data_IF_852135135325
#
_entry.id   IF_852135135325
#
_cell.length_a   1.000
_cell.length_b   1.000
_cell.length_c   1.000
_cell.angle_alpha   90.00
_cell.angle_beta   90.00
_cell.angle_gamma   90.00
#
_symmetry.space_group_name_H-M   'P 1'
#
loop_
_entity.id
_entity.type
_entity.pdbx_description
1 polymer ?
#
# COMPACT_ATOMS: atom_id res chain seq x y z
N UNK A 1 -20.91 -12.82 -9.37
CA UNK A 1 -19.15 -13.81 -9.31
C UNK A 1 -18.82 -14.07 -10.42
N UNK A 2 -17.62 -13.85 -10.23
CA UNK A 2 -16.97 -14.28 -11.59
C UNK A 2 -16.82 -15.41 -12.08
N UNK A 3 -17.83 -15.98 -12.94
CA UNK A 3 -16.81 -17.99 -13.33
C UNK A 3 -15.67 -17.72 -13.68
N UNK A 4 -15.03 -18.64 -13.52
CA UNK A 4 -13.96 -18.98 -14.09
C UNK A 4 -14.11 -19.17 -15.71
N UNK A 5 -13.56 -18.25 -16.35
CA UNK A 5 -14.19 -18.75 -17.71
C UNK A 5 -13.40 -19.79 -18.15
N UNK A 6 -13.42 -20.49 -18.78
CA UNK A 6 -13.05 -21.70 -19.02
C UNK A 6 -11.80 -21.49 -21.02
N UNK A 7 -10.61 -21.32 -20.41
CA UNK A 7 -9.37 -20.78 -21.59
C UNK A 7 -8.15 -20.46 -21.29
N UNK A 8 -7.61 -19.67 -21.72
CA UNK A 8 -5.56 -19.45 -21.47
C UNK A 8 -5.79 -17.94 -21.23
N UNK A 9 -4.92 -17.77 -19.71
CA UNK A 9 -4.40 -16.75 -19.52
C UNK A 9 -2.73 -16.61 -20.10
N UNK A 10 -2.72 -15.49 -21.10
CA UNK A 10 -1.73 -15.43 -21.72
C UNK A 10 -0.79 -14.69 -20.85
N UNK A 11 0.19 -15.20 -20.19
CA UNK A 11 0.97 -13.98 -19.74
C UNK A 11 2.34 -13.20 -20.89
N UNK A 12 2.35 -12.54 -20.67
CA UNK A 12 4.01 -11.65 -21.33
C UNK A 12 4.68 -12.12 -20.35
N UNK A 13 6.04 -12.61 -20.79
CA UNK A 13 7.55 -12.28 -20.48
C UNK A 13 8.02 -11.71 -20.75
N UNK A 14 9.16 -10.51 -20.05
CA UNK A 14 10.19 -9.53 -20.19
C UNK A 14 10.99 -9.66 -21.22
N UNK A 15 11.47 -8.89 -22.30
CA UNK A 15 12.34 -9.09 -23.00
C UNK A 15 14.09 -8.51 -21.80
N UNK A 16 14.87 -9.09 -22.17
CA UNK A 16 16.09 -8.39 -21.63
C UNK A 16 16.35 -6.63 -21.11
N UNK A 17 15.33 -6.15 -21.73
CA UNK A 17 15.60 -4.55 -21.72
C UNK A 17 14.53 -4.08 -20.47
N UNK A 18 13.17 -5.17 -20.60
CA UNK A 18 12.63 -4.88 -19.59
C UNK A 18 13.06 -5.18 -18.01
N UNK A 19 14.27 -5.45 -17.57
CA UNK A 19 14.60 -6.08 -16.61
C UNK A 19 15.53 -4.98 -16.10
N UNK A 20 15.24 -4.34 -14.67
CA UNK A 20 15.69 -3.34 -14.07
C UNK A 20 17.16 -4.31 -13.41
N UNK A 21 18.30 -3.30 -13.38
CA UNK A 21 19.55 -3.95 -12.57
C UNK A 21 18.97 -3.01 -11.06
N UNK A 22 19.08 -3.61 -10.09
CA UNK A 22 18.83 -3.16 -9.15
C UNK A 22 20.08 -3.37 -7.85
N UNK A 23 20.54 -2.18 -6.82
CA UNK A 23 21.92 -2.13 -6.20
C UNK A 23 21.86 -2.98 -5.54
N UNK A 24 22.91 -3.93 -5.37
CA UNK A 24 22.59 -4.95 -4.05
C UNK A 24 23.08 -4.48 -3.24
N UNK A 25 22.34 -4.09 -1.99
CA UNK A 25 22.36 -4.16 -0.70
C UNK A 25 22.45 -4.73 0.04
N UNK A 26 23.44 -4.72 1.27
CA UNK A 26 23.37 -5.94 2.41
C UNK A 26 22.47 -5.91 3.14
N UNK A 27 22.26 -7.31 3.16
CA UNK A 27 20.39 -7.66 3.09
C UNK A 27 20.82 -8.54 5.19
N UNK A 28 20.11 -7.89 6.01
CA UNK A 28 20.24 -8.78 7.30
C UNK A 28 19.06 -9.90 7.43
N UNK A 29 19.61 -10.43 8.23
CA UNK A 29 18.19 -11.16 8.42
C UNK A 29 17.72 -10.86 10.16
N UNK A 30 16.40 -10.57 9.72
CA UNK A 30 15.59 -10.43 11.15
C UNK A 30 15.66 -11.46 11.67
N UNK A 31 15.51 -11.54 13.14
CA UNK A 31 15.24 -12.62 13.78
C UNK A 31 14.22 -13.38 13.60
N UNK A 32 13.90 -14.47 14.50
CA UNK A 32 12.72 -15.52 14.41
C UNK A 32 11.57 -14.05 15.45
N UNK A 33 11.71 -13.52 16.51
CA UNK A 33 10.64 -13.18 17.26
C UNK A 33 10.23 -12.12 16.73
N UNK A 34 11.35 -11.22 16.13
CA UNK A 34 10.51 -10.24 15.21
C UNK A 34 9.70 -10.48 13.86
N UNK A 35 10.58 -11.58 13.42
CA UNK A 35 9.49 -12.58 12.37
C UNK A 35 8.27 -12.63 13.08
N UNK A 36 7.81 -13.21 14.01
CA UNK A 36 6.45 -13.34 14.36
C UNK A 36 5.60 -12.65 14.95
N UNK A 37 6.16 -11.09 15.64
CA UNK A 37 5.61 -10.41 16.21
C UNK A 37 5.18 -9.76 14.62
N UNK A 38 5.49 -9.07 13.51
CA UNK A 38 5.02 -9.06 12.33
C UNK A 38 3.71 -9.92 11.71
N UNK A 39 4.23 -11.14 12.07
CA UNK A 39 3.34 -12.12 11.59
C UNK A 39 1.52 -12.25 12.12
N UNK A 40 1.97 -11.61 13.50
CA UNK A 40 1.02 -11.11 14.24
C UNK A 40 0.10 -9.63 13.86
N UNK A 41 0.82 -8.92 13.39
CA UNK A 41 0.71 -7.58 12.65
C UNK A 41 -0.51 -8.13 11.67
N UNK A 42 0.01 -8.51 10.63
CA UNK A 42 -0.14 -9.21 9.16
C UNK A 42 -2.02 -9.87 9.69
N UNK A 43 -1.51 -10.47 10.52
CA UNK A 43 -3.13 -11.15 10.64
C UNK A 43 -4.59 -10.46 11.22
N UNK A 44 -4.06 -9.32 11.83
CA UNK A 44 -5.03 -8.32 12.52
C UNK A 44 -5.16 -7.07 11.50
N UNK A 45 -4.57 -6.93 10.48
CA UNK A 45 -4.86 -6.23 9.20
C UNK A 45 -5.11 -7.08 7.64
N UNK A 46 -5.23 -8.55 8.08
CA UNK A 46 -5.82 -9.33 6.87
C UNK A 46 -7.29 -9.34 6.60
N UNK A 47 -7.66 -9.28 5.43
CA UNK A 47 -9.02 -8.89 4.54
C UNK A 47 -9.13 -9.44 3.57
N UNK A 48 -10.32 -9.80 3.20
CA UNK A 48 -10.24 -10.37 1.76
C UNK A 48 -10.58 -9.56 1.12
N UNK A 49 -9.57 -9.58 0.09
CA UNK A 49 -9.37 -8.89 -1.02
C UNK A 49 -10.14 -9.18 -2.13
N UNK A 50 -11.01 -8.55 -3.02
CA UNK A 50 -11.81 -8.54 -4.19
C UNK A 50 -11.39 -7.43 -5.16
N UNK A 51 -11.29 -8.02 -6.31
CA UNK A 51 -10.87 -6.39 -7.44
C UNK A 51 -11.82 -5.83 -7.68
N UNK A 52 -12.90 -6.27 -7.52
CA UNK A 52 -14.12 -5.15 -7.79
C UNK A 52 -14.40 -4.23 -6.36
N UNK A 53 -13.78 -4.52 -5.47
CA UNK A 53 -13.92 -3.38 -4.09
C UNK A 53 -13.26 -1.52 -4.51
N UNK A 54 -12.48 -2.18 -5.57
CA UNK A 54 -11.52 -0.48 -5.66
C UNK A 54 -12.41 0.19 -6.78
N UNK A 55 -12.58 1.14 -6.70
CA UNK A 55 -12.93 2.25 -7.82
C UNK A 55 -11.85 3.32 -8.00
N UNK A 56 -11.43 3.65 -9.26
CA UNK A 56 -10.77 4.33 -9.72
C UNK A 56 -11.32 5.87 -9.13
N UNK A 57 -10.88 6.63 -8.21
CA UNK A 57 -11.13 8.22 -7.60
C UNK A 57 -11.09 8.93 -8.71
N UNK A 58 -9.66 8.56 -9.32
CA UNK A 58 -9.61 9.97 -10.73
C UNK A 58 -11.01 9.95 -11.80
N UNK A 59 -11.54 8.73 -11.95
CA UNK A 59 -12.58 8.37 -12.92
C UNK A 59 -13.66 8.84 -12.47
N UNK A 60 -14.07 8.40 -10.67
CA UNK A 60 -15.24 8.74 -10.47
C UNK A 60 -15.11 10.14 -10.28
N UNK A 61 -14.09 10.97 -9.98
CA UNK A 61 -14.24 12.69 -10.40
C UNK A 61 -14.35 13.29 -11.15
N UNK A 62 -13.74 12.54 -12.37
CA UNK A 62 -14.77 12.99 -13.76
C UNK A 62 -15.88 12.49 -13.95
N UNK A 63 -16.56 11.77 -13.84
CA UNK A 63 -17.66 11.59 -13.65
C UNK A 63 -18.77 12.04 -13.06
N UNK A 64 -18.26 11.90 -11.87
CA UNK A 64 -19.92 13.15 -11.09
C UNK A 64 -19.32 14.33 -11.52
N UNK A 65 -18.04 15.19 -12.10
CA UNK A 65 -18.09 16.31 -12.67
C UNK A 65 -19.09 16.19 -14.10
N UNK A 66 -18.82 15.51 -14.56
CA UNK A 66 -19.69 15.79 -15.97
C UNK A 66 -21.20 15.46 -15.28
N UNK A 67 -21.66 14.65 -14.69
CA UNK A 67 -23.01 14.48 -14.23
C UNK A 67 -23.49 16.23 -13.42
N UNK A 68 -22.31 16.50 -13.12
CA UNK A 68 -22.98 17.87 -12.52
C UNK A 68 -23.22 18.82 -13.20
N UNK A 69 -22.51 19.08 -14.27
CA UNK A 69 -22.36 19.80 -15.62
C UNK A 69 -23.52 19.80 -16.19
N UNK A 70 -23.54 18.38 -16.61
CA UNK A 70 -25.31 17.93 -17.64
C UNK A 70 -26.35 18.21 -16.83
N UNK A 71 -26.52 18.38 -15.50
CA UNK A 71 -27.50 17.97 -14.22
C UNK A 71 -28.08 19.87 -13.89
N UNK A 72 -26.91 20.68 -14.75
CA UNK A 72 -26.57 21.89 -13.90
C UNK A 72 -27.00 21.69 -12.10
N UNK A 73 -26.45 20.81 -11.42
CA UNK A 73 -26.06 21.31 -9.86
C UNK A 73 -24.53 21.91 -10.08
N UNK A 74 -24.73 22.72 -9.03
CA UNK A 74 -23.47 23.79 -8.52
C UNK A 74 -22.74 23.34 -7.88
N UNK A 75 -22.71 21.85 -7.34
CA UNK A 75 -21.55 20.90 -7.21
C UNK A 75 -21.43 19.64 -7.51
N UNK A 76 -20.64 19.41 -7.53
CA UNK A 76 -20.50 17.46 -7.99
C UNK A 76 -20.97 16.63 -6.61
N UNK A 77 -21.63 15.44 -6.32
CA UNK A 77 -22.05 14.78 -5.44
C UNK A 77 -20.71 14.17 -4.80
N UNK A 78 -20.53 14.35 -3.38
CA UNK A 78 -19.39 14.07 -2.41
C UNK A 78 -19.41 12.33 -2.83
N UNK A 79 -17.99 11.68 -2.96
CA UNK A 79 -17.78 10.03 -2.78
C UNK A 79 -16.36 9.89 -2.20
N UNK A 80 -16.37 8.68 -1.57
CA UNK A 80 -15.67 8.26 -0.36
C UNK A 80 -14.49 7.44 -1.09
N UNK A 81 -13.35 8.10 -1.45
CA UNK A 81 -12.35 7.52 -2.18
C UNK A 81 -11.65 6.00 -1.29
N UNK A 82 -12.39 4.71 -1.23
CA UNK A 82 -11.74 3.55 -1.10
C UNK A 82 -10.24 3.30 -0.86
N UNK A 83 -9.08 3.91 -1.69
CA UNK A 83 -8.20 3.61 -1.77
C UNK A 83 -7.26 3.89 -0.64
N UNK A 84 -7.79 4.95 0.03
CA UNK A 84 -7.04 5.21 0.94
C UNK A 84 -7.37 4.47 2.52
N UNK A 85 -6.46 4.15 3.18
CA UNK A 85 -6.26 3.10 3.79
C UNK A 85 -7.23 3.82 5.23
N UNK A 86 -8.05 3.20 6.17
CA UNK A 86 -8.60 3.27 7.08
C UNK A 86 -8.17 3.52 8.55
N UNK A 87 -6.88 4.48 8.68
CA UNK A 87 -5.60 4.49 9.70
C UNK A 87 -6.59 4.42 11.19
N UNK A 88 -7.42 4.48 11.36
CA UNK A 88 -8.42 3.74 12.77
C UNK A 88 -8.61 3.06 12.92
N UNK A 89 -9.16 2.66 11.71
CA UNK A 89 -9.67 1.04 11.95
C UNK A 89 -8.04 0.18 12.17
N UNK A 90 -7.46 0.30 11.72
CA UNK A 90 -6.30 -0.11 10.87
C UNK A 90 -5.69 -0.32 12.89
N UNK A 91 -5.40 1.03 13.32
CA UNK A 91 -4.64 1.29 14.16
C UNK A 91 -5.25 0.39 15.72
N UNK A 92 -6.45 0.70 15.57
CA UNK A 92 -7.68 -0.15 16.59
C UNK A 92 -6.97 -1.22 16.73
N UNK A 93 -6.92 -2.65 15.64
CA UNK A 93 -6.58 -3.92 15.14
C UNK A 93 -5.37 -4.26 15.56
N UNK A 94 -4.34 -3.05 15.51
CA UNK A 94 -2.63 -3.25 15.68
C UNK A 94 -2.23 -2.70 17.27
N UNK A 95 -2.62 -2.07 17.80
CA UNK A 95 -2.49 -1.53 18.90
C UNK A 95 -1.95 -1.88 20.31
N UNK A 96 -1.65 -3.27 19.99
CA UNK A 96 -0.96 -3.81 21.09
C UNK A 96 -0.05 -4.24 20.48
N UNK A 97 0.77 -4.79 19.28
CA UNK A 97 1.27 -4.89 18.81
C UNK A 97 2.37 -3.91 17.93
N UNK A 98 1.91 -2.69 17.81
CA UNK A 98 3.01 -1.13 17.31
C UNK A 98 4.10 -1.37 18.50
N UNK A 99 3.67 -1.16 19.79
CA UNK A 99 4.47 -0.53 20.60
C UNK A 99 5.40 -1.29 20.92
N UNK A 100 5.53 -2.93 20.75
CA UNK A 100 6.07 -4.08 20.94
C UNK A 100 7.29 -4.14 19.83
N UNK A 101 6.60 -3.64 18.61
CA UNK A 101 7.56 -3.73 17.57
C UNK A 101 8.22 -2.59 17.39
N UNK A 102 8.13 -1.53 17.83
CA UNK A 102 8.75 -0.05 18.30
C UNK A 102 9.80 -0.05 18.93
N UNK A 103 9.84 -1.22 19.96
CA UNK A 103 10.55 -1.17 21.03
C UNK A 103 11.97 -2.01 20.25
N UNK A 104 11.61 -3.15 19.34
CA UNK A 104 12.27 -4.32 19.14
C UNK A 104 13.28 -4.19 18.35
N UNK A 105 12.91 -2.96 17.34
CA UNK A 105 12.92 -2.71 16.26
C UNK A 105 14.20 -1.55 16.30
N UNK A 106 13.54 -0.37 16.75
CA UNK A 106 14.08 0.97 16.72
C UNK A 106 15.25 1.12 17.78
N UNK A 107 16.59 1.51 17.53
CA UNK A 107 17.22 1.78 18.86
C UNK A 107 16.53 3.18 19.34
N UNK A 108 16.69 3.37 20.71
CA UNK A 108 16.91 4.73 21.34
C UNK A 108 16.94 5.78 21.08
N UNK A 109 16.64 7.27 20.82
CA UNK A 109 16.80 8.11 19.78
C UNK A 109 16.36 7.79 18.07
N UNK A 110 15.88 6.44 18.08
CA UNK A 110 15.78 6.97 16.23
C UNK A 110 14.61 7.77 15.91
N UNK A 111 15.08 8.62 14.99
CA UNK A 111 13.91 9.42 14.23
C UNK A 111 13.57 8.84 13.03
N UNK A 112 12.07 8.50 13.24
CA UNK A 112 11.85 8.14 12.11
C UNK A 112 11.22 9.34 11.20
N UNK A 113 11.38 9.12 9.78
CA UNK A 113 11.17 9.94 8.62
C UNK A 113 12.53 11.02 8.28
N UNK A 114 13.75 10.71 8.92
CA UNK A 114 14.52 11.73 8.45
C UNK A 114 15.56 10.67 7.38
N UNK A 115 15.43 10.46 6.28
CA UNK A 115 16.50 10.16 5.35
C UNK A 115 18.01 11.42 5.56
N UNK A 116 18.78 10.56 6.28
CA UNK A 116 20.24 11.10 5.92
C UNK A 116 20.59 11.50 4.60
N UNK A 117 20.53 12.64 4.32
CA UNK A 117 21.05 12.94 2.95
C UNK A 117 22.57 12.87 2.43
N UNK A 118 22.58 11.63 1.49
CA UNK A 118 24.12 11.50 1.37
C UNK A 118 24.39 12.70 0.51
N UNK A 119 25.72 13.17 1.09
CA UNK A 119 26.69 14.18 0.77
C UNK A 119 27.10 13.50 -0.49
N UNK A 120 26.93 13.66 -1.93
CA UNK A 120 27.48 13.69 -2.97
C UNK A 120 28.66 14.42 -2.87
N UNK A 121 30.08 13.96 -2.75
CA UNK A 121 31.21 14.09 -2.90
C UNK A 121 30.79 14.30 -4.68
N UNK A 122 30.89 15.41 -5.12
CA UNK A 122 31.56 15.49 -6.48
C UNK A 122 33.04 15.37 -6.66
N UNK A 123 33.70 14.73 -7.92
CA UNK A 123 34.90 14.86 -8.08
C UNK A 123 35.07 15.19 -9.60
#
# INVERSE_FOLDING_TARGET
MFEPSNGFHVHYLPYADDIRNLPKNDTTRAANDEVDLFKNVIRGLKFKYRPDKFENPALQTLWRNIEATALNKGEPDEFIDLTIPSVENQNRKIVGYIDELKQMIFPPGYVMGTTKKSATKRK
#
